data_IF_452754424086
#
_entry.id   IF_452754424086
#
_cell.length_a   1.000
_cell.length_b   1.000
_cell.length_c   1.000
_cell.angle_alpha   90.00
_cell.angle_beta   90.00
_cell.angle_gamma   90.00
#
_symmetry.space_group_name_H-M   'P 1'
#
loop_
_entity.id
_entity.type
_entity.pdbx_description
1 polymer ?
#
# COMPACT_ATOMS: atom_id res chain seq x y z
N UNK A 1 7.28 -3.12 5.17
CA UNK A 1 7.45 -2.80 6.29
C UNK A 1 5.45 -2.82 6.98
N UNK A 2 5.62 -2.98 8.39
CA UNK A 2 4.30 -3.98 8.93
C UNK A 2 4.33 -3.08 10.47
N UNK A 3 2.81 -2.35 10.30
CA UNK A 3 3.16 -1.05 11.60
C UNK A 3 1.38 -1.24 11.98
N UNK A 4 0.95 -1.03 13.28
CA UNK A 4 -0.06 -0.70 13.98
C UNK A 4 -0.99 0.76 13.91
N UNK A 5 -2.09 0.60 13.27
CA UNK A 5 -1.96 2.24 12.73
C UNK A 5 -3.46 2.56 13.42
N UNK A 6 -4.45 3.39 14.33
CA UNK A 6 -5.67 3.26 14.60
C UNK A 6 -6.36 1.83 14.79
N UNK A 7 -5.49 0.81 15.79
CA UNK A 7 -6.17 -0.81 15.94
C UNK A 7 -5.91 -1.22 14.39
N UNK A 8 -5.86 -1.22 13.10
CA UNK A 8 -5.72 -1.61 11.99
C UNK A 8 -4.21 -2.56 11.80
N UNK A 9 -3.95 -3.01 11.71
CA UNK A 9 -2.69 -3.61 10.89
C UNK A 9 -2.45 -3.11 9.33
N UNK A 10 -1.09 -2.26 9.35
CA UNK A 10 -1.01 -2.20 7.81
C UNK A 10 0.32 -2.97 6.99
N UNK A 11 0.48 -3.39 6.37
CA UNK A 11 1.78 -4.09 5.69
C UNK A 11 1.94 -3.31 4.28
N UNK A 12 2.88 -2.70 3.90
CA UNK A 12 3.71 -2.20 2.52
C UNK A 12 4.54 -3.04 2.29
N UNK A 13 4.46 -3.70 1.24
CA UNK A 13 5.36 -4.23 0.39
C UNK A 13 5.73 -3.97 -1.05
N UNK A 14 7.57 -3.62 -1.50
CA UNK A 14 7.42 -2.97 -2.58
C UNK A 14 7.40 -4.18 -3.58
N UNK A 15 6.37 -4.05 -4.28
CA UNK A 15 6.72 -5.03 -5.29
C UNK A 15 7.59 -5.34 -5.86
N UNK A 16 8.29 -6.41 -5.82
CA UNK A 16 9.34 -6.64 -6.81
C UNK A 16 8.84 -6.33 -8.18
N UNK A 17 8.82 -5.71 -9.06
CA UNK A 17 8.47 -6.06 -10.44
C UNK A 17 9.77 -7.39 -11.39
N UNK A 18 8.84 -7.55 -12.14
CA UNK A 18 10.07 -9.10 -12.66
C UNK A 18 10.72 -8.21 -13.30
N UNK A 19 11.97 -8.03 -13.14
CA UNK A 19 13.42 -7.59 -13.54
C UNK A 19 13.35 -8.18 -15.07
N UNK A 20 12.30 -7.52 -16.19
CA UNK A 20 13.08 -8.00 -17.10
C UNK A 20 13.69 -7.64 -18.04
N UNK A 21 14.95 -8.81 -18.23
CA UNK A 21 16.79 -8.50 -18.55
C UNK A 21 16.10 -8.12 -20.26
N UNK A 22 16.38 -7.35 -20.98
CA UNK A 22 16.80 -6.80 -21.87
C UNK A 22 15.39 -7.05 -22.93
N UNK A 23 15.37 -5.56 -23.35
CA UNK A 23 14.23 -5.30 -24.24
C UNK A 23 13.46 -3.62 -24.29
N UNK A 24 13.76 -3.05 -25.14
CA UNK A 24 12.76 -1.45 -25.16
C UNK A 24 11.35 -1.61 -24.81
N UNK A 25 11.61 -1.46 -23.57
CA UNK A 25 10.40 -1.77 -22.42
C UNK A 25 9.44 -0.59 -23.00
N UNK A 26 8.64 -0.35 -24.12
CA UNK A 26 7.93 0.55 -24.33
C UNK A 26 6.94 0.43 -23.06
N UNK A 27 6.55 1.62 -22.38
CA UNK A 27 5.57 1.98 -21.13
C UNK A 27 5.91 1.34 -19.23
N UNK A 28 7.08 1.59 -18.90
CA UNK A 28 7.22 0.85 -17.76
C UNK A 28 6.03 0.66 -16.88
N UNK A 29 5.82 -0.10 -16.39
CA UNK A 29 4.38 -0.79 -15.67
C UNK A 29 5.31 -0.01 -13.98
N UNK A 30 4.24 1.38 -13.83
CA UNK A 30 4.40 1.25 -12.49
C UNK A 30 4.38 0.50 -11.39
N UNK A 31 5.74 1.27 -10.79
CA UNK A 31 5.81 0.25 -9.64
C UNK A 31 5.27 0.19 -8.58
N UNK A 32 3.70 -0.47 -8.65
CA UNK A 32 2.91 0.29 -7.57
C UNK A 32 3.02 -0.90 -6.02
N UNK A 33 3.35 0.05 -5.23
CA UNK A 33 3.14 -0.29 -3.79
C UNK A 33 2.18 -1.22 -3.39
N UNK A 34 2.38 -2.85 -2.91
CA UNK A 34 1.57 -3.21 -2.72
C UNK A 34 1.32 -3.28 -0.86
N UNK A 35 -0.35 -2.69 -0.61
CA UNK A 35 -0.71 -1.84 0.47
C UNK A 35 -1.47 -2.86 1.11
N UNK A 36 -1.83 -3.05 1.81
CA UNK A 36 -2.40 -4.29 3.06
C UNK A 36 -2.90 -3.81 4.44
N UNK A 37 -4.68 -3.75 4.57
CA UNK A 37 -4.95 -3.26 5.84
C UNK A 37 -5.39 -4.53 6.84
N UNK A 38 -5.25 -4.75 7.63
CA UNK A 38 -6.11 -6.05 7.98
C UNK A 38 -5.83 -6.73 7.46
N UNK A 39 -4.91 -7.64 6.53
CA UNK A 39 -4.71 -8.45 5.55
C UNK A 39 -5.97 -8.36 4.57
N UNK A 40 -6.13 -7.28 4.12
CA UNK A 40 -7.30 -6.72 2.91
C UNK A 40 -6.44 -5.76 2.15
N UNK A 41 -6.31 -6.60 0.89
CA UNK A 41 -5.46 -5.40 -0.34
C UNK A 41 -6.12 -4.13 -0.62
N UNK A 42 -5.71 -2.91 -0.31
CA UNK A 42 -6.07 -1.90 -0.67
C UNK A 42 -5.16 -1.00 -1.96
N UNK A 43 -4.30 -1.52 -1.90
CA UNK A 43 -3.29 -1.11 -3.35
C UNK A 43 -4.25 -0.36 -4.52
N UNK A 44 -5.54 -1.03 -4.88
CA UNK A 44 -6.16 -0.49 -5.83
C UNK A 44 -7.03 1.06 -5.96
N UNK A 45 -7.02 1.09 -4.42
CA UNK A 45 -7.68 2.34 -3.72
C UNK A 45 -7.06 3.29 -2.86
N UNK A 46 -5.68 3.36 -3.23
CA UNK A 46 -4.61 3.90 -2.91
C UNK A 46 -3.41 4.49 -3.22
N UNK A 47 -2.93 3.60 -4.32
CA UNK A 47 -1.70 3.83 -5.05
C UNK A 47 -2.20 4.51 -5.95
N UNK A 48 -1.56 5.78 -6.52
CA UNK A 48 -1.44 5.89 -7.51
C UNK A 48 -0.37 6.19 -8.37
N UNK A 49 -0.40 6.75 -9.65
CA UNK A 49 0.46 6.29 -11.04
C UNK A 49 2.11 6.99 -10.64
N UNK A 50 2.40 7.70 -9.48
CA UNK A 50 3.42 8.52 -9.35
C UNK A 50 3.96 7.96 -7.55
N UNK A 51 3.66 7.15 -7.08
CA UNK A 51 3.58 6.54 -5.76
C UNK A 51 5.01 5.57 -5.83
N UNK A 52 5.88 6.65 -5.90
CA UNK A 52 7.66 6.03 -5.95
C UNK A 52 7.80 5.80 -4.33
N UNK A 53 7.59 6.30 -3.58
CA UNK A 53 8.05 6.35 -2.32
C UNK A 53 7.38 5.48 -0.90
N UNK A 54 8.13 4.87 -0.49
CA UNK A 54 7.35 4.30 0.87
C UNK A 54 6.45 5.22 1.73
N UNK A 55 7.41 6.34 1.97
CA UNK A 55 6.05 7.28 2.68
C UNK A 55 5.02 7.65 2.17
N UNK A 56 4.67 7.63 0.82
CA UNK A 56 3.42 8.03 -0.01
C UNK A 56 2.88 6.66 -0.03
N UNK A 57 3.14 6.04 0.16
CA UNK A 57 2.86 4.39 0.52
C UNK A 57 2.05 4.64 2.03
N UNK A 58 2.67 4.89 2.69
CA UNK A 58 2.26 4.67 3.76
C UNK A 58 1.07 6.22 4.34
N UNK A 59 1.80 7.29 4.11
CA UNK A 59 0.23 8.09 4.13
C UNK A 59 -1.16 7.79 3.18
N UNK A 60 -0.94 7.29 2.21
CA UNK A 60 -1.61 6.47 1.28
C UNK A 60 -2.95 5.73 2.15
N UNK A 61 -2.02 4.63 2.75
CA UNK A 61 -2.79 3.44 3.82
C UNK A 61 -2.91 4.24 5.21
N UNK A 62 -2.38 5.10 5.72
CA UNK A 62 -2.68 5.92 7.05
C UNK A 62 -4.37 6.53 6.80
N UNK A 63 -4.05 7.22 5.68
CA UNK A 63 -5.64 8.16 4.76
C UNK A 63 -6.69 7.35 4.82
N UNK A 64 -6.34 5.69 4.09
CA UNK A 64 -7.63 4.74 4.11
C UNK A 64 -8.04 4.71 5.40
N UNK A 65 -7.11 3.88 6.46
CA UNK A 65 -7.56 4.05 8.15
C UNK A 65 -8.90 5.22 8.00
N UNK A 66 -7.92 6.20 8.47
CA UNK A 66 -8.54 7.38 8.39
C UNK A 66 -9.95 7.40 8.15
N UNK A 67 -10.02 7.08 6.79
CA UNK A 67 -11.33 7.31 5.86
C UNK A 67 -12.40 5.73 6.66
N UNK A 68 -11.49 4.91 6.97
CA UNK A 68 -12.69 4.28 7.72
C UNK A 68 -13.16 4.06 8.84
N UNK A 69 -12.62 5.46 9.77
CA UNK A 69 -12.64 5.27 10.95
C UNK A 69 -11.91 4.09 12.28
N UNK A 70 -11.92 4.87 13.03
CA UNK A 70 -11.50 3.88 14.40
C UNK A 70 -12.08 2.70 14.56
N UNK A 71 -11.34 1.77 13.95
CA UNK A 71 -12.45 0.54 14.33
C UNK A 71 -12.46 0.63 16.18
N UNK A 72 -13.92 -0.01 16.21
CA UNK A 72 -14.18 0.67 17.95
C UNK A 72 -13.44 -0.80 18.49
N UNK A 73 -12.55 -0.38 19.55
CA UNK A 73 -12.22 -0.94 20.04
C UNK A 73 -13.26 -2.65 20.02
N UNK A 74 -12.98 -3.72 19.66
CA UNK A 74 -14.32 -4.74 20.44
C UNK A 74 -13.65 -5.08 21.67
N UNK A 75 -14.79 -4.05 22.38
CA UNK A 75 -14.72 -5.10 24.09
C UNK A 75 -14.30 -6.53 24.47
N UNK A 76 -13.40 -6.70 24.59
CA UNK A 76 -13.16 -8.44 25.06
C UNK A 76 -12.52 -8.18 26.83
#
# INVERSE_FOLDING_TARGET
>A
MDEFYLGHRIKIERPQLPQFTSGPLRGGAAQTWKISVDGRDVSRHTVKRKMDSMEDALAAARKYVDRLGERPAAEA
#
